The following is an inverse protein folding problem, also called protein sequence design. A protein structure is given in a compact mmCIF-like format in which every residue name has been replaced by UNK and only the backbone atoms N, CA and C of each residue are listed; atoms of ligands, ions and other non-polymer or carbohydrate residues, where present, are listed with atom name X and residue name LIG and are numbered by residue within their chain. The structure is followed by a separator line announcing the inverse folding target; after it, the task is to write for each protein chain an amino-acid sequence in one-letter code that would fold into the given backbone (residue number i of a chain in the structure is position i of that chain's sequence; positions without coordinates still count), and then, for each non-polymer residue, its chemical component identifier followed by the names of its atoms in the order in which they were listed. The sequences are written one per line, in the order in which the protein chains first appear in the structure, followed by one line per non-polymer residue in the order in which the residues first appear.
data_IF_850422539737
#
_entry.id   IF_850422539737
#
_cell.length_a   1.000
_cell.length_b   1.000
_cell.length_c   1.000
_cell.angle_alpha   90.00
_cell.angle_beta   90.00
_cell.angle_gamma   90.00
#
_symmetry.space_group_name_H-M   'P 1'
#
loop_
_entity.id
_entity.type
_entity.pdbx_description
1 polymer ?
#
# COMPACT_ATOMS: atom_id res chain seq x y z
N UNK A 1 -2.30 10.64 9.87
CA UNK A 1 -1.13 9.60 10.36
C UNK A 1 0.10 10.25 9.40
N UNK A 2 1.44 10.44 10.28
CA UNK A 2 2.40 11.75 9.59
C UNK A 2 3.61 10.50 9.05
N UNK A 3 4.00 10.31 7.78
CA UNK A 3 4.58 9.74 7.12
C UNK A 3 6.01 10.95 6.51
N UNK A 4 7.19 9.94 6.78
CA UNK A 4 8.41 10.95 6.73
C UNK A 4 8.82 10.46 5.60
N UNK A 5 9.23 11.36 4.28
CA UNK A 5 10.34 10.62 3.35
C UNK A 5 11.52 10.93 3.96
N UNK A 6 12.24 10.34 3.87
CA UNK A 6 13.58 9.59 4.30
C UNK A 6 14.26 10.11 3.38
N UNK A 7 15.06 11.51 3.68
CA UNK A 7 16.13 11.92 2.87
C UNK A 7 17.42 11.00 2.86
N UNK A 8 17.72 10.62 4.01
CA UNK A 8 19.11 9.57 4.12
C UNK A 8 18.86 8.19 3.14
N UNK A 9 17.72 8.15 2.32
CA UNK A 9 17.73 7.03 1.41
C UNK A 9 18.18 7.16 -0.09
N UNK A 10 18.55 8.91 -0.01
CA UNK A 10 19.16 9.29 -1.29
C UNK A 10 20.75 9.73 -1.40
N UNK A 11 21.77 8.88 -1.68
CA UNK A 11 23.16 9.11 -1.44
C UNK A 11 24.08 9.18 -2.98
N UNK A 12 22.99 9.22 -3.93
CA UNK A 12 23.91 8.65 -5.37
C UNK A 12 23.80 7.38 -5.86
N UNK A 13 23.16 6.67 -5.24
CA UNK A 13 23.21 4.58 -5.35
C UNK A 13 23.14 4.37 -6.72
N UNK A 14 21.79 5.26 -7.32
CA UNK A 14 21.97 5.22 -8.98
C UNK A 14 23.17 5.44 -10.09
N UNK A 15 23.40 4.23 -10.99
CA UNK A 15 24.33 4.66 -12.25
C UNK A 15 23.95 5.72 -13.08
N UNK A 16 22.51 6.24 -13.37
CA UNK A 16 22.33 7.12 -14.55
C UNK A 16 20.80 7.34 -13.48
N UNK A 17 19.80 8.41 -14.25
CA UNK A 17 18.85 8.52 -14.29
C UNK A 17 17.60 7.78 -14.23
N UNK A 18 17.84 6.82 -15.80
CA UNK A 18 17.05 5.80 -15.78
C UNK A 18 16.75 4.70 -15.47
N UNK A 19 18.11 4.43 -14.49
CA UNK A 19 17.92 3.44 -13.51
C UNK A 19 17.61 4.02 -12.29
N UNK A 20 17.85 5.34 -12.16
CA UNK A 20 16.92 6.27 -10.97
C UNK A 20 15.20 5.41 -11.42
N UNK A 21 14.69 6.05 -12.02
CA UNK A 21 13.34 5.91 -12.63
C UNK A 21 12.39 4.84 -12.72
N UNK A 22 13.32 3.81 -13.35
CA UNK A 22 12.80 2.03 -13.42
C UNK A 22 13.30 1.76 -11.67
N UNK A 23 14.28 1.93 -11.14
CA UNK A 23 14.44 0.67 -10.01
C UNK A 23 14.07 2.21 -8.63
N UNK A 24 14.60 3.07 -8.55
CA UNK A 24 13.81 4.00 -7.53
C UNK A 24 12.82 4.63 -7.51
N UNK A 25 12.45 5.33 -8.41
CA UNK A 25 10.86 5.73 -8.66
C UNK A 25 9.91 5.12 -8.64
N UNK A 26 10.04 4.14 -9.74
CA UNK A 26 8.70 3.24 -9.78
C UNK A 26 7.90 2.59 -8.49
N UNK A 27 8.96 2.08 -7.81
CA UNK A 27 8.62 1.57 -6.55
C UNK A 27 8.21 2.80 -5.29
N UNK A 28 8.58 4.02 -5.14
CA UNK A 28 8.05 4.66 -4.55
C UNK A 28 7.38 5.39 -4.84
N UNK A 29 6.42 5.33 -5.87
CA UNK A 29 5.47 5.93 -6.46
C UNK A 29 4.05 5.04 -6.31
N UNK A 30 4.88 3.71 -6.23
CA UNK A 30 4.07 2.69 -5.69
C UNK A 30 3.29 2.88 -4.17
N UNK A 31 4.11 3.14 -3.18
CA UNK A 31 4.34 3.28 -2.08
C UNK A 31 3.42 4.30 -1.82
N UNK A 32 3.31 5.53 -2.38
CA UNK A 32 2.41 6.94 -2.43
C UNK A 32 1.13 6.80 -3.16
N UNK A 33 1.24 5.88 -3.95
CA UNK A 33 0.20 5.71 -4.75
C UNK A 33 -1.15 4.98 -3.20
N UNK A 34 -0.71 4.07 -2.67
CA UNK A 34 -1.17 3.41 -1.63
C UNK A 34 -1.24 3.96 -0.61
N UNK A 35 -0.57 5.10 -0.47
CA UNK A 35 -0.76 5.98 0.50
C UNK A 35 -2.14 7.07 0.74
N UNK A 36 -1.94 7.66 -0.44
CA UNK A 36 -3.55 8.19 -0.64
C UNK A 36 -4.70 7.50 -1.10
N UNK A 37 -4.90 6.03 -1.01
CA UNK A 37 -6.30 5.64 0.06
C UNK A 37 -6.62 5.71 1.31
N UNK A 38 -5.55 6.44 2.01
CA UNK A 38 -6.45 6.54 3.14
C UNK A 38 -5.34 8.10 4.01
N UNK A 39 -5.83 8.02 4.65
CA UNK A 39 -5.74 9.76 5.60
C UNK A 39 -4.40 9.77 6.10
N UNK A 40 -3.52 9.70 4.93
CA UNK A 40 -1.98 10.18 5.61
C UNK A 40 -1.82 11.51 5.07
N UNK A 41 -0.50 12.11 5.78
CA UNK A 41 0.29 13.55 5.78
C UNK A 41 1.50 12.80 5.25
N UNK A 42 1.92 13.50 3.99
CA UNK A 42 3.58 12.79 4.18
C UNK A 42 4.32 14.06 4.28
N UNK A 43 5.33 14.06 5.32
CA UNK A 43 6.35 15.16 5.48
C UNK A 43 7.57 15.19 4.52
N UNK A 44 7.92 15.88 4.70
CA UNK A 44 9.39 16.49 3.50
C UNK A 44 10.34 17.14 4.24
N UNK A 45 11.88 17.29 4.55
CA UNK A 45 12.90 18.26 5.12
C UNK A 45 12.84 18.97 3.92
N UNK A 46 13.44 20.42 4.36
CA UNK A 46 13.52 21.00 3.25
C UNK A 46 14.33 21.62 1.89
N UNK A 47 15.69 20.39 2.13
CA UNK A 47 17.10 19.80 1.93
C UNK A 47 16.28 18.58 0.57
N UNK A 48 15.15 17.93 0.77
CA UNK A 48 15.40 16.47 0.24
C UNK A 48 15.36 16.69 -1.18
N UNK A 49 14.65 17.36 -1.64
CA UNK A 49 15.51 17.79 -3.00
C UNK A 49 17.03 18.04 -3.69
N UNK A 50 17.30 18.21 -2.58
CA UNK A 50 19.38 18.39 -2.84
C UNK A 50 19.83 17.30 -2.95
N UNK A 51 19.54 16.09 -2.46
CA UNK A 51 19.77 14.93 -2.54
C UNK A 51 20.43 14.41 -4.05
N UNK A 52 21.45 13.63 -4.04
CA UNK A 52 21.91 13.12 -4.86
C UNK A 52 21.02 11.96 -5.28
N UNK A 53 20.36 11.52 -6.79
CA UNK A 53 20.06 10.41 -7.15
C UNK A 53 21.09 9.57 -7.90
N UNK A 54 21.68 10.06 -8.60
CA UNK A 54 23.33 9.30 -8.67
C UNK A 54 24.51 10.13 -8.37
N UNK A 55 25.57 10.17 -8.53
CA UNK A 55 26.89 10.73 -8.35
C UNK A 55 26.81 12.20 -8.61
N UNK A 56 26.23 12.61 -9.90
CA UNK A 56 26.33 13.66 -10.34
C UNK A 56 25.49 14.33 -10.33
N UNK A 57 23.80 14.15 -10.43
CA UNK A 57 22.72 14.38 -10.55
C UNK A 57 21.96 14.33 -8.96
N UNK A 58 21.02 15.78 -8.79
CA UNK A 58 20.68 15.68 -7.32
C UNK A 58 18.47 15.70 -8.22
N UNK A 59 17.93 15.37 -6.91
CA UNK A 59 16.42 14.68 -7.21
C UNK A 59 15.80 16.55 -8.04
N UNK A 60 16.04 17.41 -7.38
CA UNK A 60 15.68 18.51 -8.29
C UNK A 60 16.29 18.62 -9.83
N UNK A 61 17.49 18.47 -10.01
CA UNK A 61 17.83 18.75 -11.31
C UNK A 61 16.97 17.68 -12.51
N UNK A 62 16.78 16.27 -11.60
CA UNK A 62 15.92 15.39 -12.61
C UNK A 62 14.73 15.80 -12.82
N UNK A 63 13.90 16.84 -11.81
CA UNK A 63 12.67 16.85 -11.81
C UNK A 63 12.29 18.06 -12.61
N UNK A 64 13.60 18.70 -12.99
CA UNK A 64 13.20 19.69 -14.12
C UNK A 64 13.81 19.83 -15.41
N UNK A 65 14.58 18.45 -15.50
CA UNK A 65 15.14 18.10 -16.73
C UNK A 65 14.13 17.89 -17.71
N UNK A 66 14.18 18.81 -18.99
CA UNK A 66 13.19 18.52 -20.06
C UNK A 66 13.12 16.71 -20.69
N UNK A 67 14.35 16.45 -20.42
CA UNK A 67 14.14 14.77 -21.39
C UNK A 67 13.23 13.93 -20.24
N UNK A 68 13.30 13.75 -18.75
CA UNK A 68 12.68 13.51 -17.76
C UNK A 68 11.28 13.98 -17.47
N UNK A 69 11.05 15.61 -17.20
CA UNK A 69 9.91 15.77 -16.99
C UNK A 69 8.56 15.51 -16.94
N UNK A 70 8.94 14.90 -18.82
CA UNK A 70 7.64 14.61 -20.00
C UNK A 70 7.45 12.90 -19.63
N UNK A 71 8.48 12.32 -18.58
CA UNK A 71 8.33 10.70 -18.35
C UNK A 71 6.94 10.99 -17.08
N UNK A 72 6.26 9.43 -17.24
CA UNK A 72 5.14 9.66 -16.72
C UNK A 72 5.17 9.15 -14.92
N UNK A 73 6.84 8.58 -14.90
CA UNK A 73 6.68 8.57 -13.43
C UNK A 73 6.75 9.72 -12.84
N UNK A 74 7.55 11.12 -13.23
CA UNK A 74 8.55 12.08 -12.48
C UNK A 74 6.87 12.76 -12.41
N UNK A 75 6.18 12.85 -13.65
CA UNK A 75 4.47 13.51 -13.63
C UNK A 75 3.90 13.10 -12.31
N UNK A 76 3.95 11.71 -12.23
CA UNK A 76 2.86 11.00 -11.06
C UNK A 76 3.65 11.14 -9.80
N UNK A 77 4.94 11.23 -9.92
CA UNK A 77 5.50 12.06 -8.03
C UNK A 77 5.43 13.25 -8.20
N UNK A 78 5.44 14.05 -8.87
CA UNK A 78 4.85 15.46 -8.62
C UNK A 78 3.31 15.73 -8.12
N UNK A 79 2.66 15.24 -9.00
CA UNK A 79 0.95 15.02 -8.28
C UNK A 79 0.76 14.13 -7.16
N UNK A 80 1.22 12.89 -7.12
CA UNK A 80 1.18 11.94 -5.95
C UNK A 80 1.98 13.04 -4.94
N UNK A 81 2.94 13.47 -4.38
CA UNK A 81 3.33 14.50 -3.94
C UNK A 81 2.37 15.93 -3.18
N UNK A 82 2.31 16.18 -4.21
CA UNK A 82 1.29 17.69 -4.42
C UNK A 82 0.05 17.42 -3.44
N UNK A 83 -0.67 16.21 -3.71
CA UNK A 83 -1.82 15.19 -2.65
C UNK A 83 -1.65 15.03 -1.31
N UNK A 84 -0.39 14.26 -1.26
CA UNK A 84 0.42 13.94 -0.07
C UNK A 84 0.82 14.52 1.27
N UNK A 85 1.47 15.99 0.75
CA UNK A 85 1.93 17.35 1.19
C UNK A 85 0.89 17.97 1.67
N UNK A 86 1.92 18.86 2.46
CA UNK A 86 1.61 20.19 2.78
C UNK A 86 2.58 21.25 3.20
N UNK A 87 2.66 22.52 3.25
CA UNK A 87 3.39 23.48 3.13
C UNK A 87 3.00 23.64 4.86
N UNK A 88 3.98 23.46 6.20
CA UNK A 88 5.32 24.02 5.55
C UNK A 88 6.22 22.69 5.59
N UNK A 89 7.68 22.95 5.43
CA UNK A 89 8.45 21.52 5.50
C UNK A 89 8.66 21.24 6.93
N UNK A 90 8.80 19.60 7.63
CA UNK A 90 8.53 19.42 8.73
C UNK A 90 9.81 19.92 9.69
N UNK A 91 11.41 20.26 8.57
CA UNK A 91 12.58 20.94 9.95
C UNK A 91 11.79 22.40 10.54
N UNK A 92 10.74 22.90 9.86
CA UNK A 92 10.28 24.36 10.26
C UNK A 92 9.69 24.15 11.90
N UNK A 93 9.21 22.89 11.88
CA UNK A 93 8.27 22.59 13.00
C UNK A 93 8.44 21.15 13.65
N UNK A 94 10.19 21.16 13.56
CA UNK A 94 10.58 19.86 14.02
C UNK A 94 9.71 19.40 15.79
N UNK A 95 9.70 17.94 15.83
CA UNK A 95 9.71 17.20 16.79
C UNK A 95 10.76 17.18 17.72
N UNK A 96 12.31 17.00 17.12
CA UNK A 96 13.28 16.38 18.03
C UNK A 96 13.71 17.65 18.72
N UNK A 97 14.18 16.88 19.91
CA UNK A 97 14.66 17.08 21.18
C UNK A 97 16.11 17.61 21.03
N UNK A 98 17.10 18.51 21.36
CA UNK A 98 18.14 19.15 21.39
C UNK A 98 18.98 18.55 22.30
N UNK A 99 18.09 17.40 23.17
CA UNK A 99 18.92 16.90 24.74
C UNK A 99 19.20 15.12 24.04
N UNK A 100 18.09 15.18 22.79
CA UNK A 100 17.93 13.70 22.39
C UNK A 100 18.80 13.26 21.47
N UNK A 101 19.98 12.12 21.44
CA UNK A 101 20.69 11.44 20.67
C UNK A 101 19.79 10.54 19.65
N UNK A 102 20.25 10.35 18.44
CA UNK A 102 19.53 9.56 17.78
C UNK A 102 20.86 8.72 16.85
N UNK A 103 20.73 7.58 16.78
CA UNK A 103 22.02 6.77 16.19
C UNK A 103 21.49 5.78 15.61
N UNK A 104 22.10 5.91 14.13
CA UNK A 104 21.77 5.06 13.00
C UNK A 104 23.36 4.13 12.78
N UNK A 105 24.01 3.36 13.31
CA UNK A 105 24.74 2.36 12.61
C UNK A 105 25.85 3.31 13.41
N UNK A 106 25.73 3.67 14.84
CA UNK A 106 26.48 4.74 15.57
C UNK A 106 26.70 5.96 15.41
N UNK A 107 26.33 6.39 14.07
CA UNK A 107 26.26 7.84 13.50
C UNK A 107 25.46 8.37 14.57
N UNK A 108 25.47 9.93 14.75
CA UNK A 108 24.30 10.52 15.19
C UNK A 108 23.72 11.22 13.94
N UNK A 109 22.05 10.82 14.06
CA UNK A 109 21.36 11.49 12.57
C UNK A 109 20.56 12.78 12.75
N UNK A 110 20.61 13.14 14.33
CA UNK A 110 19.93 14.26 14.43
C UNK A 110 19.76 15.40 13.33
N UNK A 111 18.52 16.04 13.41
CA UNK A 111 17.92 16.69 12.27
C UNK A 111 17.73 15.92 10.93
N UNK A 112 17.89 14.52 11.43
CA UNK A 112 17.06 13.78 9.65
C UNK A 112 16.05 13.27 9.67
N UNK A 113 15.23 12.72 8.45
CA UNK A 113 13.58 12.45 9.19
C UNK A 113 13.29 11.15 9.86
N UNK A 114 14.59 10.16 9.53
CA UNK A 114 14.64 8.91 10.17
C UNK A 114 14.45 9.59 12.22
N UNK A 115 15.65 10.45 12.26
CA UNK A 115 15.31 11.02 13.89
C UNK A 115 13.93 11.25 14.26
N UNK A 116 13.37 12.36 13.18
CA UNK A 116 12.15 13.00 13.40
C UNK A 116 10.73 12.02 13.39
N UNK A 117 10.45 10.85 12.67
CA UNK A 117 10.22 9.75 13.09
C UNK A 117 9.66 8.67 13.97
N UNK A 118 10.98 9.16 14.77
CA UNK A 118 10.58 8.46 16.37
C UNK A 118 10.36 9.23 17.77
N UNK A 119 9.98 10.54 16.82
CA UNK A 119 9.13 11.55 17.42
C UNK A 119 7.56 12.19 17.17
N UNK A 120 6.94 11.08 15.97
CA UNK A 120 5.67 11.25 15.28
C UNK A 120 5.49 9.91 15.23
N UNK A 121 4.70 9.05 14.14
CA UNK A 121 3.98 7.92 13.94
C UNK A 121 4.81 6.94 13.46
N UNK A 122 6.49 7.23 13.67
CA UNK A 122 7.39 5.66 13.43
C UNK A 122 7.29 5.17 12.27
N UNK A 123 6.84 6.10 10.87
CA UNK A 123 6.53 5.22 9.50
C UNK A 123 7.76 6.26 8.50
N UNK A 124 8.19 5.99 7.86
CA UNK A 124 8.89 6.55 6.62
C UNK A 124 8.44 5.80 5.83
N UNK A 125 9.39 6.51 4.73
CA UNK A 125 8.85 6.28 3.11
C UNK A 125 10.56 6.50 2.31
N UNK A 126 11.37 5.32 2.24
CA UNK A 126 12.92 5.81 1.61
C UNK A 126 13.03 5.02 0.03
N UNK A 127 13.53 5.45 -0.31
CA UNK A 127 13.92 5.47 -1.89
C UNK A 127 14.97 3.74 -1.59
N UNK A 128 14.79 2.76 -2.69
CA UNK A 128 15.56 1.42 -2.49
C UNK A 128 16.91 1.73 -2.82
N UNK A 129 17.61 0.84 -2.46
CA UNK A 129 19.17 0.66 -2.42
C UNK A 129 19.98 1.71 -1.57
N UNK A 130 19.65 1.92 -0.65
CA UNK A 130 20.60 2.50 0.41
C UNK A 130 20.78 1.74 1.87
N UNK A 131 21.45 1.57 2.46
CA UNK A 131 21.83 0.75 4.09
C UNK A 131 20.58 1.43 4.85
N UNK A 132 20.02 2.83 4.38
CA UNK A 132 18.94 3.14 5.23
C UNK A 132 17.32 2.93 4.80
N UNK A 133 17.25 1.99 3.43
CA UNK A 133 16.24 1.86 3.14
C UNK A 133 15.75 0.01 4.12
N UNK A 134 16.00 -0.25 4.65
CA UNK A 134 15.79 -1.70 5.53
C UNK A 134 14.48 -1.06 6.11
N UNK A 135 13.58 -2.35 6.36
CA UNK A 135 12.46 -2.43 6.83
C UNK A 135 12.68 -3.69 7.86
N UNK A 136 12.12 -3.40 9.48
CA UNK A 136 12.18 -1.94 9.86
C UNK A 136 13.40 -1.67 9.66
N UNK A 137 13.34 0.04 9.89
CA UNK A 137 15.06 0.65 10.39
C UNK A 137 15.00 1.22 11.97
N UNK A 138 15.88 0.19 12.22
CA UNK A 138 16.27 0.35 13.88
C UNK A 138 17.23 1.64 13.75
N UNK A 139 16.16 2.42 15.00
CA UNK A 139 17.72 3.56 15.18
C UNK A 139 17.18 3.67 16.97
N UNK A 140 18.52 3.89 17.32
CA UNK A 140 19.04 3.81 18.66
C UNK A 140 18.64 5.48 19.06
N UNK A 141 17.78 5.56 19.76
CA UNK A 141 17.03 7.10 20.57
C UNK A 141 17.28 6.86 22.27
N UNK A 142 18.26 7.86 22.64
CA UNK A 142 18.98 7.81 23.96
C UNK A 142 19.24 6.56 24.48
N UNK A 143 19.60 5.84 23.56
CA UNK A 143 19.95 4.04 23.98
C UNK A 143 19.41 2.91 24.00
N UNK A 144 17.87 3.25 23.46
CA UNK A 144 17.06 2.68 23.56
C UNK A 144 16.42 2.38 21.95
N UNK A 145 16.42 0.93 21.45
CA UNK A 145 15.97 0.44 20.52
C UNK A 145 14.63 0.95 19.73
N UNK A 146 14.98 1.74 18.72
CA UNK A 146 13.28 2.43 18.16
C UNK A 146 12.98 1.58 17.02
N UNK A 147 11.95 0.69 16.54
CA UNK A 147 12.06 0.04 15.13
C UNK A 147 10.74 1.07 14.57
N UNK A 148 11.20 1.93 13.17
CA UNK A 148 10.32 2.42 12.45
C UNK A 148 10.22 1.48 11.10
N UNK A 149 9.10 1.51 11.02
CA UNK A 149 8.37 0.99 9.78
C UNK A 149 8.67 1.67 8.61
N UNK A 150 9.62 1.24 7.45
CA UNK A 150 10.09 1.72 6.39
C UNK A 150 9.91 1.48 5.01
N UNK A 151 9.18 2.17 4.36
CA UNK A 151 8.05 1.91 3.32
C UNK A 151 9.32 2.08 2.00
N UNK A 152 9.27 0.80 1.21
CA UNK A 152 10.71 0.95 0.17
C UNK A 152 9.22 0.20 -1.27
N UNK A 153 8.49 -0.52 -0.77
CA UNK A 153 7.10 -1.25 -2.08
C UNK A 153 5.65 -0.68 -1.31
N UNK A 154 4.86 -0.91 -2.52
CA UNK A 154 3.88 -1.40 -1.73
C UNK A 154 3.21 -2.05 -1.29
N UNK A 155 1.93 -2.16 -0.62
CA UNK A 155 1.00 -3.38 0.02
C UNK A 155 1.68 -2.97 1.69
N UNK A 156 2.99 -2.87 2.26
CA UNK A 156 3.35 -2.64 3.23
C UNK A 156 2.27 -1.88 4.01
N UNK A 157 1.79 -0.55 3.67
CA UNK A 157 1.43 0.20 4.38
C UNK A 157 0.25 -0.20 4.36
N UNK A 158 -0.61 -0.48 4.05
CA UNK A 158 -2.24 -1.69 4.23
C UNK A 158 -2.13 -2.55 5.07
N UNK A 159 -1.25 -3.51 5.30
CA UNK A 159 -0.71 -4.50 5.79
C UNK A 159 -0.32 -4.13 7.74
N UNK A 160 -0.11 -3.19 7.22
CA UNK A 160 0.31 -2.39 8.50
C UNK A 160 -0.44 -1.52 9.39
N UNK A 161 -1.10 -1.04 8.12
CA UNK A 161 -2.62 -0.26 8.80
C UNK A 161 -4.00 -0.99 9.40
N UNK A 162 -3.94 -2.74 8.81
CA UNK A 162 -4.62 -3.44 9.15
C UNK A 162 -4.36 -4.47 10.49
N UNK A 163 -3.05 -4.34 10.33
CA UNK A 163 -2.54 -4.98 11.65
C UNK A 163 -2.63 -4.05 12.74
N UNK A 164 -2.50 -2.97 12.74
CA UNK A 164 -3.02 -1.82 13.60
C UNK A 164 -3.96 -1.44 13.76
N UNK A 165 -5.34 -2.24 13.34
CA UNK A 165 -6.11 -1.94 13.53
C UNK A 165 -7.01 -0.53 13.07
N UNK A 166 -6.13 -0.35 12.24
CA UNK A 166 -6.18 1.62 11.77
C UNK A 166 -6.91 1.71 10.22
N UNK A 167 -7.85 0.67 9.85
CA UNK A 167 -8.44 0.89 8.61
C UNK A 167 -9.43 -0.43 8.83
N UNK A 168 -10.84 -0.45 8.15
CA UNK A 168 -11.76 -1.30 8.15
C UNK A 168 -11.56 -2.86 7.77
N UNK A 169 -12.26 -3.98 7.82
CA UNK A 169 -11.70 -5.37 6.69
C UNK A 169 -12.16 -4.81 5.10
N UNK A 170 -13.15 -3.79 5.15
CA UNK A 170 -13.44 -3.40 3.96
C UNK A 170 -12.53 -2.64 3.12
N UNK A 171 -12.20 -1.52 3.71
CA UNK A 171 -11.08 -0.57 3.26
C UNK A 171 -9.42 -1.51 3.02
N UNK A 172 -9.18 -2.36 3.84
CA UNK A 172 -8.27 -3.30 3.53
C UNK A 172 -8.12 -4.39 2.60
N UNK A 173 -9.28 -4.84 2.00
CA UNK A 173 -9.77 -5.85 0.73
C UNK A 173 -9.95 -4.54 0.02
N UNK A 174 -10.08 -3.61 -0.29
CA UNK A 174 -10.71 -2.85 -1.72
C UNK A 174 -8.98 -2.04 -1.94
N UNK A 175 -8.12 -2.19 -0.50
CA UNK A 175 -6.55 -1.62 -1.11
C UNK A 175 -5.33 -3.08 -1.57
N UNK A 176 -5.79 -3.74 -0.59
CA UNK A 176 -4.88 -4.97 -0.89
C UNK A 176 -4.94 -5.78 -1.67
N UNK A 177 -6.18 -6.11 -2.75
CA UNK A 177 -6.65 -6.63 -3.58
C UNK A 177 -6.59 -5.76 -5.34
N UNK A 178 -6.81 -4.44 -4.92
CA UNK A 178 -6.83 -3.24 -5.98
C UNK A 178 -5.49 -4.00 -6.94
N UNK A 179 -6.66 -4.45 -7.75
CA UNK A 179 -5.65 -4.30 -9.58
C UNK A 179 -5.57 -5.72 -9.57
N UNK A 180 -5.91 -6.61 -8.55
CA UNK A 180 -5.45 -8.46 -8.19
C UNK A 180 -6.24 -9.15 -9.26
N UNK A 181 -6.42 -10.40 -8.83
CA UNK A 181 -7.71 -11.29 -9.82
C UNK A 181 -8.99 -11.14 -8.60
N UNK A 182 -8.94 -10.58 -7.65
CA UNK A 182 -9.82 -10.20 -6.64
C UNK A 182 -10.37 -8.66 -6.95
N UNK A 183 -11.80 -8.12 -7.01
CA UNK A 183 -11.78 -7.01 -6.90
C UNK A 183 -13.07 -6.38 -6.25
N UNK A 184 -12.81 -5.95 -4.90
CA UNK A 184 -13.92 -5.41 -3.96
C UNK A 184 -14.57 -4.12 -4.57
N UNK A 185 -14.44 -3.40 -5.31
CA UNK A 185 -14.78 -1.79 -5.78
C UNK A 185 -16.02 -2.11 -5.59
N UNK A 186 -16.32 -3.10 -5.87
CA UNK A 186 -18.45 -3.18 -6.12
C UNK A 186 -19.34 -3.83 -5.59
N UNK A 187 -18.52 -4.30 -4.29
CA UNK A 187 -19.37 -4.87 -3.05
C UNK A 187 -21.06 -3.62 -2.82
N UNK A 188 -21.60 -4.45 -2.41
CA UNK A 188 -23.06 -3.53 -2.14
C UNK A 188 -23.34 -3.33 -1.06
N UNK A 189 -23.04 -2.61 -0.23
CA UNK A 189 -23.52 -2.25 1.41
C UNK A 189 -24.27 -3.23 2.33
N UNK A 190 -25.66 -3.11 1.65
CA UNK A 190 -26.85 -4.15 1.63
C UNK A 190 -26.75 -5.77 1.48
N UNK A 191 -25.19 -6.14 1.42
CA UNK A 191 -25.03 -7.73 1.04
C UNK A 191 -23.65 -8.08 1.66
N UNK A 192 -22.95 -7.00 1.73
CA UNK A 192 -21.36 -6.66 1.99
C UNK A 192 -21.21 -7.12 3.06
N UNK A 193 -20.07 -6.19 3.64
CA UNK A 193 -18.73 -6.45 4.51
C UNK A 193 -20.00 -5.99 5.74
N UNK A 194 -21.21 -5.26 5.82
CA UNK A 194 -22.02 -5.81 7.33
C UNK A 194 -22.41 -6.63 8.22
N UNK A 195 -22.43 -7.67 6.84
CA UNK A 195 -22.17 -9.16 7.41
C UNK A 195 -21.39 -10.18 8.59
N UNK A 196 -20.50 -9.67 7.81
CA UNK A 196 -18.91 -10.58 8.54
C UNK A 196 -18.71 -9.88 9.73
N UNK A 197 -18.75 -11.27 10.55
CA UNK A 197 -18.16 -10.57 12.27
C UNK A 197 -16.65 -10.65 11.79
N UNK A 198 -15.88 -9.82 12.80
CA UNK A 198 -14.17 -9.93 12.89
C UNK A 198 -13.59 -11.17 13.66
N UNK A 199 -14.72 -12.00 14.26
CA UNK A 199 -13.78 -13.26 14.16
C UNK A 199 -13.80 -14.41 13.03
N UNK A 200 -14.54 -13.89 11.99
CA UNK A 200 -14.50 -14.76 11.03
C UNK A 200 -13.81 -14.03 9.71
N UNK A 201 -13.48 -12.74 9.80
CA UNK A 201 -12.51 -11.95 8.47
C UNK A 201 -10.90 -12.97 8.06
N UNK A 202 -10.22 -13.76 9.21
CA UNK A 202 -9.35 -14.44 8.74
C UNK A 202 -9.69 -15.65 8.19
N UNK A 203 -10.43 -16.24 8.10
CA UNK A 203 -11.05 -17.44 7.06
C UNK A 203 -11.40 -16.47 5.89
N UNK A 204 -11.46 -15.40 5.15
CA UNK A 204 -12.15 -14.87 4.46
C UNK A 204 -10.83 -14.66 3.64
N UNK A 205 -9.38 -14.26 4.61
CA UNK A 205 -8.47 -13.34 3.78
C UNK A 205 -7.43 -14.63 3.53
N UNK A 206 -7.93 -15.83 4.32
CA UNK A 206 -6.77 -17.03 3.89
C UNK A 206 -7.68 -17.61 2.21
N UNK A 207 -8.43 -17.65 2.19
CA UNK A 207 -9.12 -17.65 1.29
C UNK A 207 -8.85 -16.76 0.04
N UNK A 208 -8.84 -15.44 -0.05
CA UNK A 208 -8.71 -14.57 -0.76
C UNK A 208 -6.97 -14.91 -1.36
N UNK A 209 -6.32 -15.24 -0.09
CA UNK A 209 -4.79 -14.84 -0.74
C UNK A 209 -4.80 -16.81 -1.57
N UNK A 210 -5.44 -17.63 -1.19
CA UNK A 210 -5.90 -18.95 -1.88
C UNK A 210 -5.96 -18.64 -3.51
N UNK A 211 -6.81 -17.68 -3.40
CA UNK A 211 -7.39 -17.67 -4.69
C UNK A 211 -6.50 -16.71 -5.53
N UNK A 212 -6.00 -15.83 -4.87
CA UNK A 212 -4.59 -14.45 -5.49
C UNK A 212 -3.90 -15.60 -6.12
N UNK A 213 -3.12 -16.87 -5.14
CA UNK A 213 -2.02 -17.93 -5.77
C UNK A 213 -2.47 -18.56 -7.00
N UNK A 214 -3.88 -19.09 -7.25
CA UNK A 214 -4.24 -19.99 -7.84
C UNK A 214 -4.38 -19.07 -9.13
N UNK A 215 -3.73 -20.27 -10.28
CA UNK A 215 -4.59 -19.85 -11.95
C UNK A 215 -6.02 -20.11 -12.12
N UNK A 216 -6.57 -19.50 -12.87
CA UNK A 216 -7.79 -19.63 -13.65
C UNK A 216 -8.38 -20.83 -13.50
N UNK A 217 -7.10 -21.88 -14.27
CA UNK A 217 -7.94 -23.31 -14.26
C UNK A 217 -7.84 -23.73 -12.95
N UNK A 218 -6.86 -23.85 -12.08
CA UNK A 218 -7.01 -24.01 -11.04
C UNK A 218 -8.12 -23.89 -10.22
N UNK A 219 -8.43 -22.72 -10.50
CA UNK A 219 -9.89 -22.10 -9.45
C UNK A 219 -10.92 -22.71 -9.69
N UNK A 220 -11.41 -23.02 -11.23
CA UNK A 220 -12.31 -24.13 -11.62
C UNK A 220 -12.67 -25.49 -10.91
N UNK A 221 -11.08 -26.21 -11.02
CA UNK A 221 -11.50 -27.47 -10.59
C UNK A 221 -10.97 -27.61 -8.52
N UNK A 222 -10.76 -26.28 -7.94
CA UNK A 222 -10.54 -26.31 -6.42
C UNK A 222 -11.94 -26.74 -5.52
N UNK A 223 -12.05 -27.68 -5.36
CA UNK A 223 -13.24 -28.16 -4.15
C UNK A 223 -12.89 -27.91 -3.06
N UNK A 224 -11.82 -26.61 -2.73
CA UNK A 224 -12.05 -26.24 -1.34
C UNK A 224 -12.77 -24.56 -1.86
N UNK A 225 -12.53 -24.26 -3.02
CA UNK A 225 -13.14 -22.85 -3.18
C UNK A 225 -15.09 -23.09 -4.01
N UNK A 226 -14.58 -24.24 -4.99
CA UNK A 226 -16.05 -24.58 -5.38
C UNK A 226 -16.47 -23.58 -6.03
N UNK A 227 -15.74 -23.17 -7.35
CA UNK A 227 -16.29 -21.72 -7.97
C UNK A 227 -16.98 -22.41 -9.12
N UNK A 228 -18.32 -21.94 -9.54
CA UNK A 228 -19.00 -22.25 -10.23
C UNK A 228 -20.25 -21.16 -10.31
N UNK A 229 -20.31 -21.58 -12.13
CA UNK A 229 -21.38 -20.28 -12.56
C UNK A 229 -23.10 -20.21 -11.37
N UNK A 230 -23.17 -18.94 -11.53
CA UNK A 230 -24.34 -18.80 -10.21
C UNK A 230 -25.43 -17.93 -11.21
N UNK A 231 -26.88 -18.90 -11.52
CA UNK A 231 -27.84 -18.71 -12.32
C UNK A 231 -28.90 -17.69 -11.79
N UNK A 232 -29.03 -17.53 -10.74
CA UNK A 232 -29.72 -16.59 -10.16
C UNK A 232 -29.16 -15.01 -10.48
N UNK A 233 -30.52 -13.90 -10.24
CA UNK A 233 -29.81 -12.69 -10.77
C UNK A 233 -29.58 -11.80 -9.30
N UNK A 234 -28.34 -11.73 -8.69
CA UNK A 234 -27.93 -11.14 -7.10
C UNK A 234 -28.13 -9.86 -7.12
N UNK A 235 -27.75 -8.74 -8.54
CA UNK A 235 -27.84 -7.69 -8.68
C UNK A 235 -28.05 -6.97 -9.76
N UNK A 236 -28.57 -6.12 -10.26
CA UNK A 236 -29.32 -5.06 -11.23
C UNK A 236 -27.64 -4.72 -11.86
N UNK A 237 -26.88 -4.68 -10.71
CA UNK A 237 -25.26 -4.20 -11.37
C UNK A 237 -24.74 -5.29 -12.36
N UNK A 238 -25.20 -6.83 -12.78
CA UNK A 238 -24.82 -7.93 -12.90
C UNK A 238 -25.96 -8.36 -13.83
N UNK A 239 -26.47 -7.36 -14.72
CA UNK A 239 -27.48 -7.36 -15.60
C UNK A 239 -26.59 -7.88 -16.71
N UNK A 240 -27.26 -8.84 -18.03
CA UNK A 240 -26.45 -9.03 -18.79
C UNK A 240 -24.75 -9.61 -18.84
N UNK A 241 -24.70 -9.85 -17.74
CA UNK A 241 -22.97 -10.68 -17.28
C UNK A 241 -23.77 -12.13 -16.17
N UNK A 242 -22.57 -13.34 -17.08
CA UNK A 242 -22.85 -14.03 -16.18
C UNK A 242 -22.10 -14.14 -14.90
N UNK A 243 -22.56 -14.81 -14.30
CA UNK A 243 -22.50 -14.17 -12.14
C UNK A 243 -22.16 -15.74 -12.09
N UNK A 244 -21.25 -15.64 -11.05
CA UNK A 244 -20.77 -16.72 -10.00
C UNK A 244 -20.23 -16.74 -8.77
N UNK A 245 -20.09 -17.85 -8.28
CA UNK A 245 -19.78 -17.91 -6.26
C UNK A 245 -18.69 -18.57 -6.48
N UNK A 246 -18.02 -18.54 -5.41
CA UNK A 246 -17.36 -19.52 -5.09
C UNK A 246 -17.16 -19.30 -2.71
N UNK A 247 -16.50 -20.23 -2.56
CA UNK A 247 -16.64 -20.55 -1.28
C UNK A 247 -15.49 -19.46 -0.16
N UNK A 248 -16.15 -18.62 0.11
CA UNK A 248 -15.33 -17.76 1.55
C UNK A 248 -14.93 -18.97 2.72
N UNK A 249 -16.22 -19.62 3.29
CA UNK A 249 -15.98 -19.99 4.51
C UNK A 249 -17.07 -21.47 4.33
N UNK A 250 -17.13 -22.06 5.48
CA UNK A 250 -18.39 -23.05 5.58
C UNK A 250 -19.89 -22.53 5.45
N UNK A 251 -19.56 -21.06 6.34
CA UNK A 251 -20.61 -20.58 6.04
C UNK A 251 -21.36 -19.34 5.17
N UNK A 252 -19.79 -18.78 4.94
CA UNK A 252 -19.89 -18.21 3.36
C UNK A 252 -19.82 -18.47 2.17
N UNK A 253 -20.52 -17.64 1.09
CA UNK A 253 -20.18 -17.63 -0.36
C UNK A 253 -19.99 -16.38 -0.63
N UNK A 254 -18.77 -15.99 -1.63
CA UNK A 254 -18.77 -14.54 -2.43
C UNK A 254 -19.68 -14.80 -4.01
N UNK A 255 -19.96 -13.68 -4.23
CA UNK A 255 -20.80 -13.52 -5.29
C UNK A 255 -20.60 -12.37 -6.46
N UNK A 256 -20.53 -12.45 -7.42
CA UNK A 256 -19.83 -11.86 -8.37
C UNK A 256 -19.76 -12.19 -10.02
N UNK A 257 -19.15 -11.77 -10.59
CA UNK A 257 -18.36 -12.02 -12.19
C UNK A 257 -17.39 -11.73 -12.50
N UNK A 258 -16.93 -12.52 -13.50
CA UNK A 258 -15.35 -12.41 -13.57
C UNK A 258 -15.29 -11.33 -15.12
N UNK A 259 -14.36 -10.70 -15.11
CA UNK A 259 -14.17 -9.65 -16.08
C UNK A 259 -12.76 -9.62 -16.40
N UNK A 260 -12.24 -10.40 -17.28
CA UNK A 260 -11.02 -10.85 -17.92
C UNK A 260 -10.33 -11.47 -17.30
N UNK A 261 -9.33 -11.47 -16.33
CA UNK A 261 -8.31 -11.93 -15.22
C UNK A 261 -9.13 -11.55 -13.85
N UNK A 262 -10.04 -10.37 -13.87
CA UNK A 262 -10.34 -10.43 -12.12
C UNK A 262 -11.82 -10.82 -11.66
N UNK A 263 -11.72 -11.26 -10.94
CA UNK A 263 -13.42 -11.62 -10.39
C UNK A 263 -13.77 -10.42 -9.22
N UNK A 264 -14.68 -9.84 -9.97
CA UNK A 264 -15.48 -8.83 -9.30
C UNK A 264 -16.63 -9.22 -8.23
N UNK A 265 -16.25 -8.58 -7.11
CA UNK A 265 -17.17 -9.42 -5.84
C UNK A 265 -18.18 -8.16 -5.58
N UNK A 266 -19.50 -8.62 -5.46
CA UNK A 266 -20.33 -7.70 -5.44
C UNK A 266 -21.05 -7.95 -4.08
N UNK A 267 -20.78 -8.86 -3.67
CA UNK A 267 -21.97 -9.54 -2.03
C UNK A 267 -21.27 -10.70 -1.85
N UNK A 268 -21.40 -11.05 -0.06
CA UNK A 268 -21.26 -12.37 0.53
C UNK A 268 -22.42 -12.48 0.97
N UNK A 269 -22.93 -14.03 1.17
CA UNK A 269 -24.14 -15.13 1.16
C UNK A 269 -23.84 -16.10 2.44
N UNK A 270 -24.36 -15.84 3.73
CA UNK A 270 -24.26 -17.15 4.31
C UNK A 270 -24.87 -18.37 4.31
N UNK A 271 -26.09 -18.43 3.45
CA UNK A 271 -27.08 -19.37 3.52
C UNK A 271 -27.62 -19.69 2.19
N UNK A 272 -27.90 -21.10 2.07
CA UNK A 272 -27.90 -21.63 0.77
C UNK A 272 -29.37 -21.59 0.30
N UNK A 273 -30.28 -20.11 0.47
CA UNK A 273 -31.65 -20.26 0.14
C UNK A 273 -31.88 -19.55 -1.12
N UNK A 274 -30.65 -18.88 -1.60
CA UNK A 274 -30.70 -18.72 -3.71
C UNK A 274 -29.79 -19.94 -3.92
N UNK A 275 -29.63 -21.22 -3.75
CA UNK A 275 -29.26 -22.24 -3.85
C UNK A 275 -30.31 -23.65 -3.80
N UNK A 276 -31.39 -23.09 -3.38
CA UNK A 276 -32.35 -24.13 -3.41
C UNK A 276 -33.42 -23.81 -3.99
N UNK A 277 -33.44 -22.47 -4.79
CA UNK A 277 -34.02 -22.70 -6.11
C UNK A 277 -33.45 -22.47 -7.70
N UNK A 278 -32.43 -23.43 -7.46
CA UNK A 278 -31.51 -23.67 -9.27
C UNK A 278 -31.10 -24.83 -8.92
#
# INVERSE_FOLDING_TARGET
MQVLLNELSLTGQFSDQDAFIRNGLYPFVGVLKEMQEFPTLLLKKSDVWERMITPTVTLHALLNNNSFRKSDEVRRLKTTIDHLTKEPFWDSDSKQNGNTTYLLDENNIWGSSPAEACERDKILISFVSSSVSLDPLNIMRNGIDESLLNLTCAGKFTEFLWNKNKISFESYLKARFSRSKLDFSRVDDKIGFSRIQTAEQSLFLDTFRKFEELSWDQIHTDNGLDYKEYHETINVLCQGKKTYKFRASKKFRCHGYRNKDSFVVIGFETDHKLSDRG
#
